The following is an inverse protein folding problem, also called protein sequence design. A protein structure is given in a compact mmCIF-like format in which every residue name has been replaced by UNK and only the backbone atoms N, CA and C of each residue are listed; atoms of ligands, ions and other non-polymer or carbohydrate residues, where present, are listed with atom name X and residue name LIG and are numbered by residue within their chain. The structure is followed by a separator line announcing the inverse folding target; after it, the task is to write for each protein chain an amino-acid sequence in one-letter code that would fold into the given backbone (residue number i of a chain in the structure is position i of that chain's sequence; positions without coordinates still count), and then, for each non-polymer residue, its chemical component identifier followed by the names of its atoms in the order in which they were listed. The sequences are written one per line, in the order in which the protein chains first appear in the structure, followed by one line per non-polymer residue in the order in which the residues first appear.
data_IF_286979963857
#
_entry.id   IF_286979963857
#
_cell.length_a   1.000
_cell.length_b   1.000
_cell.length_c   1.000
_cell.angle_alpha   90.00
_cell.angle_beta   90.00
_cell.angle_gamma   90.00
#
_symmetry.space_group_name_H-M   'P 1'
#
loop_
_entity.id
_entity.type
_entity.pdbx_description
1 polymer ?
#
# COMPACT_ATOMS: atom_id res chain seq x y z
N UNK A 1 -14.03 -7.42 -0.47
CA UNK A 1 -12.47 -7.49 -0.06
C UNK A 1 -11.72 -6.34 0.38
N UNK A 2 -11.27 -6.37 1.17
CA UNK A 2 -10.37 -4.74 1.74
C UNK A 2 -9.08 -4.82 0.56
N UNK A 3 -8.43 -5.75 0.10
CA UNK A 3 -7.27 -5.73 -0.87
C UNK A 3 -7.39 -6.92 -1.98
N UNK A 4 -6.91 -7.19 -2.86
CA UNK A 4 -6.38 -7.77 -3.84
C UNK A 4 -5.73 -8.71 -3.17
N UNK A 5 -5.29 -10.01 -4.11
CA UNK A 5 -4.80 -10.99 -3.62
C UNK A 5 -3.02 -10.76 -4.50
N UNK A 6 -2.05 -10.60 -3.54
CA UNK A 6 -0.79 -10.70 -4.88
C UNK A 6 -0.62 -11.02 -5.99
N UNK A 7 -0.09 -10.54 -6.65
CA UNK A 7 0.21 -11.28 -8.11
C UNK A 7 1.20 -12.23 -7.75
N UNK A 8 1.51 -12.90 -8.87
CA UNK A 8 2.79 -14.14 -9.01
C UNK A 8 3.96 -13.48 -8.75
N UNK A 9 4.25 -12.19 -9.26
CA UNK A 9 6.12 -11.41 -8.92
C UNK A 9 5.88 -11.20 -7.60
N UNK A 10 4.71 -10.40 -7.06
CA UNK A 10 4.85 -9.83 -5.94
C UNK A 10 4.56 -11.10 -5.09
N UNK A 11 4.52 -12.07 -4.96
CA UNK A 11 4.42 -13.45 -3.93
C UNK A 11 6.16 -13.89 -3.87
N UNK A 12 6.75 -13.99 -5.03
CA UNK A 12 7.92 -14.21 -5.31
C UNK A 12 9.12 -12.98 -4.75
N UNK A 13 8.57 -11.85 -5.02
CA UNK A 13 9.48 -10.91 -3.82
C UNK A 13 9.24 -11.07 -2.58
N UNK A 14 7.89 -11.45 -2.28
CA UNK A 14 7.65 -11.64 -0.36
C UNK A 14 7.65 -13.49 0.05
N UNK A 15 8.55 -14.28 -0.87
CA UNK A 15 8.53 -15.49 -0.46
C UNK A 15 9.09 -16.16 0.80
N UNK A 16 9.80 -15.36 1.38
CA UNK A 16 10.75 -15.82 2.79
C UNK A 16 9.58 -15.13 4.01
N UNK A 17 8.80 -14.38 3.50
CA UNK A 17 7.59 -13.99 4.66
C UNK A 17 6.34 -14.80 4.26
N UNK A 18 6.30 -15.14 2.64
CA UNK A 18 5.52 -16.30 2.62
C UNK A 18 5.72 -18.00 3.61
N UNK A 19 6.64 -17.94 3.22
CA UNK A 19 7.44 -19.26 4.11
C UNK A 19 7.11 -19.11 5.11
N UNK A 20 7.54 -17.84 6.32
CA UNK A 20 7.03 -17.71 7.76
C UNK A 20 5.89 -17.79 7.96
N UNK A 21 4.99 -17.14 7.14
CA UNK A 21 3.61 -17.30 6.98
C UNK A 21 2.87 -18.85 7.20
N UNK A 22 3.27 -19.60 6.08
CA UNK A 22 2.99 -20.78 6.05
C UNK A 22 3.25 -21.74 7.21
N UNK A 23 4.70 -21.95 7.95
CA UNK A 23 5.29 -22.23 9.05
C UNK A 23 4.47 -21.62 10.45
N UNK A 24 3.76 -20.38 10.26
CA UNK A 24 2.89 -20.63 11.34
C UNK A 24 1.50 -20.81 11.42
N UNK A 25 1.23 -21.06 10.41
CA UNK A 25 -0.17 -22.07 10.05
C UNK A 25 0.17 -23.65 10.20
N UNK A 26 1.52 -23.72 10.94
CA UNK A 26 1.34 -25.44 11.02
C UNK A 26 1.79 -25.86 9.77
N UNK A 27 2.38 -25.38 8.38
CA UNK A 27 2.74 -25.80 7.26
C UNK A 27 3.99 -25.49 6.87
N UNK A 28 4.95 -26.88 6.88
CA UNK A 28 5.67 -26.89 6.89
C UNK A 28 5.92 -27.47 5.15
N UNK A 29 7.22 -27.87 4.19
CA UNK A 29 7.71 -27.39 3.22
C UNK A 29 7.10 -28.75 2.50
N UNK A 30 6.99 -30.13 3.42
CA UNK A 30 6.79 -31.16 2.88
C UNK A 30 5.04 -31.22 3.00
N UNK A 31 3.91 -30.40 4.09
CA UNK A 31 2.85 -30.32 4.05
C UNK A 31 2.27 -29.42 3.07
N UNK A 32 3.23 -28.43 2.78
CA UNK A 32 2.52 -27.33 1.48
C UNK A 32 2.92 -28.24 0.02
N UNK A 33 3.51 -29.34 0.32
CA UNK A 33 3.33 -30.26 -0.75
C UNK A 33 1.90 -30.54 -1.09
N UNK A 34 2.12 -31.09 -0.10
CA UNK A 34 0.55 -31.71 0.14
C UNK A 34 -0.39 -31.15 0.00
N UNK A 35 -0.45 -30.42 0.51
CA UNK A 35 -2.01 -29.39 0.31
C UNK A 35 -2.35 -28.70 -1.05
N UNK A 36 -0.49 -28.34 -1.45
CA UNK A 36 -1.07 -27.97 -3.20
C UNK A 36 -1.74 -29.25 -4.27
N UNK A 37 -1.15 -30.54 -3.53
CA UNK A 37 -1.58 -31.56 -4.10
C UNK A 37 -3.23 -31.90 -4.22
N UNK A 38 -3.56 -32.09 -3.02
CA UNK A 38 -4.69 -32.73 -2.15
C UNK A 38 -6.06 -31.55 -2.49
N UNK A 39 -5.35 -30.42 -1.55
CA UNK A 39 -6.30 -29.34 -0.98
C UNK A 39 -5.95 -27.85 -2.24
N UNK A 40 -6.41 -27.81 -3.85
CA UNK A 40 -6.31 -26.44 -4.31
C UNK A 40 -7.05 -25.47 -3.98
N UNK A 41 -8.07 -25.79 -3.07
CA UNK A 41 -9.52 -24.51 -2.19
C UNK A 41 -8.14 -24.08 -1.17
N UNK A 42 -8.16 -25.21 -0.47
CA UNK A 42 -6.82 -24.37 0.68
C UNK A 42 -6.06 -23.71 0.08
N UNK A 43 -5.03 -23.79 -1.13
CA UNK A 43 -4.30 -23.21 -1.57
C UNK A 43 -4.22 -21.75 -1.61
N UNK A 44 -5.41 -21.56 -2.15
CA UNK A 44 -6.51 -20.55 -2.66
C UNK A 44 -6.68 -19.60 -1.49
N UNK A 45 -7.02 -20.05 -0.36
CA UNK A 45 -7.37 -19.55 0.98
C UNK A 45 -6.16 -18.71 1.67
N UNK A 46 -5.27 -19.93 1.83
CA UNK A 46 -3.72 -19.59 2.73
C UNK A 46 -2.85 -18.04 1.59
N UNK A 47 -2.89 -18.48 0.28
CA UNK A 47 -2.95 -16.99 -1.02
C UNK A 47 -3.48 -15.45 -0.39
N UNK A 48 -4.76 -15.98 -0.50
CA UNK A 48 -5.80 -14.33 0.03
C UNK A 48 -5.76 -14.21 1.63
N UNK A 49 -5.49 -15.04 2.42
CA UNK A 49 -4.76 -14.50 4.12
C UNK A 49 -3.42 -14.01 3.86
N UNK A 50 -2.56 -14.60 3.19
CA UNK A 50 -1.29 -14.00 3.22
C UNK A 50 -1.10 -12.53 2.95
N UNK A 51 -1.97 -12.34 1.43
CA UNK A 51 -2.01 -11.05 0.48
C UNK A 51 -2.65 -10.32 1.65
N UNK A 52 -4.02 -10.40 2.55
CA UNK A 52 -4.68 -9.50 3.42
C UNK A 52 -3.63 -8.92 4.21
N UNK A 53 -2.73 -10.56 5.09
CA UNK A 53 -2.00 -9.69 6.07
C UNK A 53 -0.92 -8.76 5.61
N UNK A 54 -0.08 -9.17 4.51
CA UNK A 54 0.49 -8.51 3.87
C UNK A 54 0.70 -7.00 3.54
N UNK A 55 -1.18 -6.66 2.84
CA UNK A 55 -1.54 -5.73 2.57
C UNK A 55 -1.44 -4.53 3.94
N UNK A 56 -2.67 -5.13 4.90
CA UNK A 56 -2.71 -4.30 6.16
C UNK A 56 -1.06 -3.95 7.01
N UNK A 57 -0.28 -4.84 7.12
CA UNK A 57 1.24 -5.00 7.54
C UNK A 57 1.95 -3.51 6.11
N UNK A 58 1.91 -3.86 5.28
CA UNK A 58 2.49 -2.43 4.69
C UNK A 58 1.72 -1.01 4.58
N UNK A 59 0.49 -1.54 4.59
CA UNK A 59 -0.58 -0.18 4.12
C UNK A 59 -0.07 0.55 5.83
N UNK A 60 -0.48 -0.56 6.91
CA UNK A 60 0.05 0.55 7.98
C UNK A 60 1.34 1.48 8.60
N UNK A 61 1.88 0.86 8.39
CA UNK A 61 3.29 1.89 8.01
C UNK A 61 3.64 2.30 7.29
N UNK A 62 2.78 2.76 6.22
CA UNK A 62 3.00 4.20 5.23
C UNK A 62 2.13 5.50 6.11
N UNK A 63 3.20 6.53 5.64
CA UNK A 63 2.52 7.70 6.23
C UNK A 63 2.24 8.77 5.10
N UNK A 64 3.53 8.93 4.06
CA UNK A 64 3.21 9.44 2.99
C UNK A 64 3.28 8.47 1.79
N UNK A 65 2.33 9.03 1.30
CA UNK A 65 2.57 8.66 -0.35
C UNK A 65 2.58 9.76 -1.60
N UNK A 66 3.63 9.86 -2.59
CA UNK A 66 3.51 10.65 -3.53
C UNK A 66 3.46 10.17 -5.15
N UNK A 67 2.93 10.90 -5.85
CA UNK A 67 3.42 10.61 -7.15
C UNK A 67 3.84 12.07 -7.85
N UNK A 68 4.94 11.58 -8.80
CA UNK A 68 5.69 12.88 -9.26
C UNK A 68 5.78 12.33 -10.71
N UNK A 69 5.03 13.94 -11.94
CA UNK A 69 5.07 13.86 -13.10
C UNK A 69 5.90 15.10 -13.81
N UNK A 70 6.05 15.57 -15.06
CA UNK A 70 6.15 16.56 -15.20
C UNK A 70 5.73 17.48 -14.79
N UNK A 71 4.46 17.21 -15.41
CA UNK A 71 3.38 18.21 -15.11
C UNK A 71 2.19 18.34 -14.11
N UNK A 72 2.28 17.55 -13.01
CA UNK A 72 1.81 17.08 -11.90
C UNK A 72 1.98 16.61 -10.55
N UNK A 73 2.61 17.22 -8.85
CA UNK A 73 2.81 16.41 -8.04
C UNK A 73 1.59 15.91 -7.02
N UNK A 74 1.71 14.88 -6.85
CA UNK A 74 0.54 14.66 -5.50
C UNK A 74 1.16 14.09 -4.36
N UNK A 75 1.22 14.69 -3.43
CA UNK A 75 1.03 14.31 -1.81
C UNK A 75 0.33 13.68 -1.23
N UNK A 76 0.10 12.95 -0.42
CA UNK A 76 -0.33 12.58 0.50
C UNK A 76 -0.14 12.40 2.35
N UNK A 77 -1.00 13.03 2.55
CA UNK A 77 -0.31 12.80 4.75
C UNK A 77 -1.24 11.82 5.40
N UNK A 78 -1.36 10.64 5.78
CA UNK A 78 -2.32 10.13 6.78
C UNK A 78 -1.98 9.88 7.88
N UNK A 79 -3.04 10.25 8.45
CA UNK A 79 -3.11 10.05 9.85
C UNK A 79 -4.29 8.78 10.23
N UNK A 80 -4.99 8.77 11.30
CA UNK A 80 -5.52 7.57 11.75
C UNK A 80 -6.96 7.44 11.30
N UNK A 81 -7.77 8.35 11.02
CA UNK A 81 -8.97 8.52 10.57
C UNK A 81 -9.18 9.90 9.54
N UNK A 82 -8.01 10.47 9.38
CA UNK A 82 -7.94 11.46 8.10
C UNK A 82 -6.68 11.32 7.23
N UNK A 83 -6.79 11.64 5.85
CA UNK A 83 -5.69 12.20 5.04
C UNK A 83 -5.93 13.74 4.31
N UNK A 84 -4.47 14.43 4.18
CA UNK A 84 -4.54 15.27 3.63
C UNK A 84 -4.04 15.42 2.61
N UNK A 85 -4.17 16.14 1.45
CA UNK A 85 -3.40 16.18 -0.01
C UNK A 85 -3.13 17.31 -0.09
N UNK A 86 -1.84 17.29 -0.91
CA UNK A 86 -1.02 18.60 -1.65
C UNK A 86 -1.59 18.13 -3.20
N UNK A 87 -1.25 18.93 -4.01
CA UNK A 87 -1.61 19.08 -5.29
C UNK A 87 -0.77 20.10 -5.89
N UNK A 88 0.37 20.46 -6.64
CA UNK A 88 1.08 20.74 -7.76
C UNK A 88 1.12 20.48 -8.86
N UNK A 89 0.27 21.57 -9.66
CA UNK A 89 -0.01 21.69 -11.10
C UNK A 89 0.20 22.44 -11.72
N UNK A 90 1.73 22.35 -12.82
CA UNK A 90 1.73 23.36 -13.92
C UNK A 90 0.66 22.78 -15.25
N UNK A 91 0.43 24.52 -15.38
CA UNK A 91 -0.78 25.16 -16.51
C UNK A 91 -0.01 24.92 -18.00
N UNK A 92 -0.11 24.76 -19.26
CA UNK A 92 0.43 25.53 -20.05
C UNK A 92 1.03 26.50 -20.06
N UNK A 93 2.14 27.13 -20.16
CA UNK A 93 2.40 28.62 -20.11
C UNK A 93 2.39 29.30 -19.19
N UNK A 94 2.65 28.65 -17.64
CA UNK A 94 2.72 29.19 -16.56
C UNK A 94 4.16 28.46 -16.02
N UNK A 95 4.91 29.52 -15.96
CA UNK A 95 6.26 29.44 -15.01
C UNK A 95 6.12 29.13 -13.34
N UNK A 96 4.92 28.84 -12.71
CA UNK A 96 4.31 28.75 -10.92
C UNK A 96 3.55 27.47 -11.00
N UNK A 97 3.44 26.94 -10.47
CA UNK A 97 2.51 25.51 -10.23
C UNK A 97 0.95 26.09 -9.53
N UNK A 98 0.46 25.43 -10.20
CA UNK A 98 -1.14 26.09 -9.43
C UNK A 98 -0.92 24.73 -8.12
N UNK A 99 -1.62 25.47 -6.73
CA UNK A 99 -1.23 24.59 -5.82
C UNK A 99 -2.79 24.50 -5.13
N UNK A 100 -3.31 22.90 -4.63
CA UNK A 100 -4.85 22.73 -4.35
C UNK A 100 -4.23 22.02 -2.87
N UNK A 101 -5.23 22.60 -1.49
CA UNK A 101 -4.81 21.68 -0.73
C UNK A 101 -6.28 20.70 -0.56
N UNK A 102 -6.16 19.49 -0.12
CA UNK A 102 -7.69 18.68 0.31
C UNK A 102 -7.72 18.20 1.87
N UNK A 103 -8.98 17.71 1.92
CA UNK A 103 -9.38 16.98 3.01
C UNK A 103 -10.11 15.75 3.11
N UNK A 104 -9.61 14.12 3.28
CA UNK A 104 -10.74 13.31 3.29
C UNK A 104 -10.73 12.61 4.86
N UNK A 105 -11.51 13.06 5.56
CA UNK A 105 -12.22 11.74 6.69
C UNK A 105 -12.57 10.53 6.16
N UNK A 106 -11.76 9.44 6.95
CA UNK A 106 -12.38 8.13 7.35
C UNK A 106 -12.46 7.72 8.17
N UNK A 107 -13.38 6.41 8.67
CA UNK A 107 -13.27 5.76 9.81
C UNK A 107 -11.39 4.86 9.84
N UNK A 108 -11.14 4.60 11.03
CA UNK A 108 -9.56 4.03 11.15
C UNK A 108 -9.69 3.04 10.27
N UNK A 109 -10.53 1.98 10.42
CA UNK A 109 -10.70 0.61 9.92
C UNK A 109 -10.73 0.91 8.28
N UNK A 110 -10.78 2.37 7.81
CA UNK A 110 -10.73 2.16 6.44
C UNK A 110 -9.36 2.89 5.74
N UNK A 111 -8.50 3.05 6.49
CA UNK A 111 -6.95 4.04 6.76
C UNK A 111 -6.00 2.86 5.41
N UNK A 112 -6.51 1.96 5.75
CA UNK A 112 -4.92 0.60 4.57
C UNK A 112 -6.04 0.69 3.59
N UNK A 113 -7.28 0.52 3.26
CA UNK A 113 -7.64 0.70 2.10
C UNK A 113 -7.71 1.74 1.13
N UNK A 114 -7.56 3.05 1.96
CA UNK A 114 -7.34 4.82 1.37
C UNK A 114 -6.03 4.24 0.89
N UNK A 115 -5.29 4.02 1.34
CA UNK A 115 -4.07 3.65 1.34
C UNK A 115 -3.55 2.83 -0.03
N UNK A 116 -4.16 1.49 -0.02
CA UNK A 116 -4.07 0.65 -1.08
C UNK A 116 -3.98 0.81 -2.63
N UNK A 117 -5.75 1.33 -2.79
CA UNK A 117 -6.37 1.97 -3.46
C UNK A 117 -5.77 3.58 -4.06
N UNK A 118 -4.43 4.19 -3.60
CA UNK A 118 -3.49 4.92 -4.09
C UNK A 118 -2.28 4.31 -4.45
N UNK A 119 -1.81 3.28 -4.06
CA UNK A 119 -0.70 2.29 -4.16
C UNK A 119 -0.70 1.96 -5.41
N UNK A 120 -2.05 1.25 -5.84
CA UNK A 120 -2.76 0.94 -7.06
C UNK A 120 -2.80 1.65 -8.38
N UNK A 121 -3.07 2.92 -7.81
CA UNK A 121 -3.16 4.39 -9.05
C UNK A 121 -1.58 4.63 -9.20
N UNK A 122 -0.73 3.96 -8.57
CA UNK A 122 1.26 4.29 -8.86
C UNK A 122 1.62 5.05 -7.93
N UNK A 123 0.95 5.62 -7.18
CA UNK A 123 1.52 6.20 -6.03
C UNK A 123 2.72 5.07 -4.94
N UNK A 124 3.51 6.08 -4.69
CA UNK A 124 4.98 5.06 -3.94
C UNK A 124 4.90 6.17 -2.73
N UNK A 125 5.11 4.87 -1.58
CA UNK A 125 5.41 5.63 -0.50
C UNK A 125 6.71 6.26 -0.27
N UNK A 126 6.62 7.48 0.21
CA UNK A 126 7.91 8.69 0.74
C UNK A 126 8.96 8.07 1.76
N UNK A 127 10.37 7.79 1.97
CA UNK A 127 11.19 7.15 2.43
C UNK A 127 11.01 7.83 3.77
N UNK A 128 10.95 7.21 4.98
CA UNK A 128 11.04 8.07 6.43
C UNK A 128 11.79 9.31 6.40
N UNK A 129 13.15 9.29 5.93
CA UNK A 129 14.05 10.32 5.86
C UNK A 129 13.34 11.68 5.91
N UNK A 130 12.74 11.57 4.50
CA UNK A 130 12.08 12.70 3.94
C UNK A 130 10.39 13.24 5.11
N UNK A 131 10.38 12.58 5.83
CA UNK A 131 9.02 12.69 6.75
C UNK A 131 9.21 14.46 7.05
N UNK A 132 10.16 14.74 7.74
CA UNK A 132 10.63 15.95 8.36
C UNK A 132 10.63 17.04 7.28
N UNK A 133 10.97 17.02 5.70
CA UNK A 133 10.99 17.73 4.90
C UNK A 133 9.52 18.00 4.69
N UNK A 134 8.59 17.04 4.78
CA UNK A 134 7.17 17.07 4.23
C UNK A 134 6.01 17.35 5.29
N UNK A 135 6.89 17.30 6.51
CA UNK A 135 5.71 17.94 7.14
C UNK A 135 5.23 18.91 7.34
N UNK A 136 6.01 20.22 7.00
CA UNK A 136 5.62 21.42 6.92
C UNK A 136 4.82 21.94 6.10
N UNK A 137 4.73 21.18 5.17
CA UNK A 137 3.99 21.48 3.60
C UNK A 137 2.79 21.77 3.66
N UNK A 138 2.20 20.71 4.69
CA UNK A 138 0.60 20.57 5.29
C UNK A 138 0.36 21.73 5.98
N UNK A 139 0.82 22.01 6.83
CA UNK A 139 0.86 23.23 7.85
C UNK A 139 0.08 24.63 7.03
#
# INVERSE_FOLDING_TARGET
MRYRRLTSEELEAVEVEFTKFLASQGLDAAEWQKVKSDNPHKVEYLLDEFSTFFWDSTTSRITYLEKVTKEDRWLFKFGESEAQVLRWQMKPGSDKPEISKGKKEFPQEARGREIFLLLEQGLLPCTPDRHEELDPLFD
#
